data_IF_270639445861
#
_entry.id   IF_270639445861
#
_cell.length_a   1.000
_cell.length_b   1.000
_cell.length_c   1.000
_cell.angle_alpha   90.00
_cell.angle_beta   90.00
_cell.angle_gamma   90.00
#
_symmetry.space_group_name_H-M   'P 1'
#
loop_
_entity.id
_entity.type
_entity.pdbx_description
1 polymer ?
#
# COMPACT_ATOMS: atom_id res chain seq x y z
N UNK A 1 -14.71 17.89 0.66
CA UNK A 1 -15.46 18.18 0.22
C UNK A 1 -17.06 19.39 0.22
N UNK A 2 -17.53 20.24 0.28
CA UNK A 2 -19.19 20.04 0.79
C UNK A 2 -20.14 19.77 0.20
N UNK A 3 -20.78 18.77 1.11
CA UNK A 3 -21.90 17.89 0.39
C UNK A 3 -23.15 18.33 0.94
N UNK A 4 -24.44 18.53 -0.11
CA UNK A 4 -25.61 19.28 0.18
C UNK A 4 -26.81 17.82 0.04
N UNK A 5 -27.85 18.24 0.88
CA UNK A 5 -29.02 17.45 0.55
C UNK A 5 -30.11 18.25 -0.07
N UNK A 6 -30.58 17.76 -1.03
CA UNK A 6 -31.73 18.32 -1.37
C UNK A 6 -32.94 17.86 -0.78
N UNK A 7 -34.10 18.24 0.34
CA UNK A 7 -34.81 18.01 0.77
C UNK A 7 -35.93 18.74 0.07
N UNK A 8 -37.25 17.70 0.46
CA UNK A 8 -38.71 18.72 0.12
C UNK A 8 -39.64 18.92 1.09
N UNK A 9 -39.41 20.75 1.37
CA UNK A 9 -40.67 21.36 2.56
C UNK A 9 -41.90 20.55 2.20
N UNK A 10 -42.01 19.89 3.03
CA UNK A 10 -43.94 19.54 2.78
C UNK A 10 -44.41 20.51 3.16
N UNK A 11 -44.16 21.68 3.57
CA UNK A 11 -45.13 22.80 4.09
C UNK A 11 -45.02 23.50 3.03
N UNK A 12 -44.13 24.00 2.45
CA UNK A 12 -43.91 25.33 1.18
C UNK A 12 -44.18 24.53 0.03
N UNK A 13 -43.50 23.37 -0.46
CA UNK A 13 -43.53 22.43 -1.45
C UNK A 13 -41.95 22.58 -2.17
N UNK A 14 -41.10 23.51 -1.62
CA UNK A 14 -40.23 23.94 -2.71
C UNK A 14 -38.93 23.11 -2.14
N UNK A 15 -38.04 22.70 -2.73
CA UNK A 15 -37.00 21.86 -2.93
C UNK A 15 -35.55 22.64 -2.36
N UNK A 16 -35.29 22.30 -0.91
CA UNK A 16 -34.46 23.07 0.09
C UNK A 16 -33.28 22.50 -0.09
N UNK A 17 -31.90 23.00 -0.34
CA UNK A 17 -30.64 22.67 -0.27
C UNK A 17 -30.03 22.45 1.04
N UNK A 18 -30.04 21.82 1.88
CA UNK A 18 -29.38 21.47 3.03
C UNK A 18 -27.96 21.19 2.75
N UNK A 19 -26.86 22.38 3.66
CA UNK A 19 -25.56 21.72 3.65
C UNK A 19 -25.00 20.92 5.04
N UNK A 20 -24.82 19.36 4.27
CA UNK A 20 -24.34 18.49 5.67
C UNK A 20 -23.04 18.52 6.14
N UNK A 21 -22.66 19.46 5.99
CA UNK A 21 -21.17 20.05 6.10
C UNK A 21 -19.81 19.09 5.36
N UNK A 22 -18.50 19.54 5.64
CA UNK A 22 -17.68 18.91 4.92
C UNK A 22 -17.58 17.83 5.51
N UNK A 23 -17.67 16.25 4.49
CA UNK A 23 -17.26 15.14 4.52
C UNK A 23 -16.40 14.87 3.45
N UNK A 24 -15.68 14.48 4.14
CA UNK A 24 -14.01 13.77 4.06
C UNK A 24 -13.65 12.24 3.44
N UNK A 25 -13.01 11.49 2.77
CA UNK A 25 -12.71 10.20 2.35
C UNK A 25 -11.56 10.34 3.59
N UNK A 26 -11.13 8.77 3.57
CA UNK A 26 -9.97 8.30 4.76
C UNK A 26 -8.71 8.85 4.13
N UNK A 27 -8.67 9.07 3.07
CA UNK A 27 -7.15 9.35 1.85
C UNK A 27 -6.92 10.98 2.12
N UNK A 28 -8.10 11.67 1.92
CA UNK A 28 -8.08 13.48 2.41
C UNK A 28 -7.90 13.41 3.62
N UNK A 29 -8.61 12.75 4.81
CA UNK A 29 -8.12 13.19 5.91
C UNK A 29 -6.93 12.99 6.12
N UNK A 30 -6.30 11.61 5.78
CA UNK A 30 -4.79 11.29 6.33
C UNK A 30 -3.87 12.83 5.51
N UNK A 31 -4.08 13.57 4.74
CA UNK A 31 -3.72 14.41 3.87
C UNK A 31 -4.16 15.65 5.01
N UNK A 32 -5.01 15.58 5.74
CA UNK A 32 -5.21 16.98 6.51
C UNK A 32 -4.22 16.37 7.43
N UNK A 33 -4.12 15.33 8.08
CA UNK A 33 -2.86 15.32 9.58
C UNK A 33 -1.66 15.10 8.77
N UNK A 34 -1.46 15.26 8.08
CA UNK A 34 0.38 14.86 7.15
C UNK A 34 0.33 13.67 7.05
N UNK A 35 -0.20 12.73 7.24
CA UNK A 35 0.04 11.25 7.51
C UNK A 35 -0.09 10.29 6.47
N UNK A 36 0.90 9.25 5.83
CA UNK A 36 0.15 8.45 4.43
C UNK A 36 -1.10 7.58 4.62
N UNK A 37 -1.33 7.65 3.44
CA UNK A 37 -2.36 6.54 3.12
C UNK A 37 -2.61 5.47 4.33
N UNK A 38 -1.40 4.63 4.30
CA UNK A 38 -1.18 3.64 5.38
C UNK A 38 -1.83 3.63 6.72
N UNK A 39 -0.95 4.74 7.16
CA UNK A 39 -0.58 5.38 8.60
C UNK A 39 -1.98 5.72 8.97
N UNK A 40 -3.09 6.59 8.15
CA UNK A 40 -4.01 6.88 8.19
C UNK A 40 -5.28 5.80 8.52
N UNK A 41 -5.03 4.37 8.04
CA UNK A 41 -5.91 3.55 7.99
C UNK A 41 -5.25 2.77 9.46
N UNK A 42 -4.09 2.61 9.29
CA UNK A 42 -3.98 1.85 11.07
C UNK A 42 -4.36 2.86 12.37
N UNK A 43 -4.16 3.71 12.33
CA UNK A 43 -4.74 4.79 13.46
C UNK A 43 -6.33 4.66 13.68
N UNK A 44 -6.93 5.04 12.18
CA UNK A 44 -8.60 4.71 12.39
C UNK A 44 -8.90 3.57 13.12
N UNK A 45 -7.94 2.48 12.30
CA UNK A 45 -7.98 0.76 12.91
C UNK A 45 -8.02 0.90 14.45
N UNK A 46 -6.90 1.41 14.75
CA UNK A 46 -6.89 1.40 16.14
C UNK A 46 -7.95 2.18 16.92
N UNK A 47 -8.50 2.95 16.71
CA UNK A 47 -9.88 3.83 17.17
C UNK A 47 -10.86 3.46 16.91
N UNK A 48 -11.11 2.01 16.56
CA UNK A 48 -11.81 1.28 15.82
C UNK A 48 -13.15 1.68 15.33
N UNK A 49 -12.68 2.84 13.95
CA UNK A 49 -13.37 3.25 13.14
C UNK A 49 -13.34 2.58 12.22
N UNK A 50 -12.27 1.75 11.62
CA UNK A 50 -12.06 0.98 10.32
C UNK A 50 -11.91 -0.64 10.98
N UNK A 51 -12.29 -1.42 10.07
CA UNK A 51 -12.16 -3.11 10.18
C UNK A 51 -11.95 -3.40 8.54
N UNK A 52 -10.71 -4.42 8.18
CA UNK A 52 -10.35 -5.11 7.15
C UNK A 52 -11.55 -6.32 6.80
N UNK A 53 -12.32 -6.14 5.28
CA UNK A 53 -13.07 -6.45 4.92
C UNK A 53 -13.05 -7.27 3.85
N UNK A 54 -13.73 -8.83 3.80
CA UNK A 54 -13.13 -9.08 2.72
C UNK A 54 -11.76 -9.83 2.09
N UNK A 55 -11.62 -10.43 0.83
CA UNK A 55 -10.59 -11.00 0.28
C UNK A 55 -9.00 -10.58 0.32
N UNK A 56 -9.74 -9.24 -0.24
CA UNK A 56 -8.13 -8.39 -0.36
C UNK A 56 -7.55 -7.02 0.99
N UNK A 57 -8.86 -7.85 2.09
CA UNK A 57 -8.68 -6.94 3.05
C UNK A 57 -8.42 -5.51 3.27
N UNK A 58 -10.13 -4.92 2.67
CA UNK A 58 -10.01 -3.90 2.33
C UNK A 58 -10.36 -3.09 4.04
N UNK A 59 -9.65 -2.00 4.20
CA UNK A 59 -10.07 -1.35 5.27
C UNK A 59 -11.50 -0.42 5.05
N UNK A 60 -12.83 -0.54 5.66
CA UNK A 60 -13.90 -0.10 5.66
C UNK A 60 -14.27 0.45 6.95
N UNK A 61 -15.41 1.46 7.35
CA UNK A 61 -15.58 2.09 7.95
C UNK A 61 -16.64 0.38 8.99
N UNK A 62 -16.98 0.67 10.61
CA UNK A 62 -17.05 -0.13 11.22
C UNK A 62 -19.12 0.26 10.74
N UNK A 63 -19.44 -0.93 10.84
CA UNK A 63 -21.07 -0.94 10.70
C UNK A 63 -21.66 -0.12 11.94
N UNK A 64 -21.07 0.21 13.24
CA UNK A 64 -20.97 0.37 14.48
C UNK A 64 -21.40 2.16 14.52
N UNK A 65 -19.79 2.56 13.65
CA UNK A 65 -19.19 4.37 12.87
C UNK A 65 -20.27 3.95 12.45
N UNK A 66 -20.80 3.88 11.54
CA UNK A 66 -22.07 4.54 10.16
C UNK A 66 -23.27 4.70 11.50
N UNK A 67 -23.80 3.61 12.05
CA UNK A 67 -25.17 3.45 12.56
C UNK A 67 -24.89 4.88 13.86
N UNK A 68 -23.59 4.93 14.66
CA UNK A 68 -23.32 6.23 15.40
C UNK A 68 -23.16 7.33 14.53
N UNK A 69 -23.31 7.79 13.34
CA UNK A 69 -23.68 8.82 12.09
C UNK A 69 -21.80 9.34 11.88
N UNK A 70 -21.08 8.41 12.31
CA UNK A 70 -19.19 9.39 12.33
C UNK A 70 -19.19 9.15 10.81
N UNK A 71 -19.72 8.39 10.05
CA UNK A 71 -19.16 8.07 8.70
C UNK A 71 -20.35 7.34 7.66
N UNK A 72 -20.03 7.74 6.32
CA UNK A 72 -20.99 6.63 5.49
C UNK A 72 -20.05 5.86 4.50
N UNK A 73 -20.91 4.59 4.25
CA UNK A 73 -20.33 3.48 3.38
C UNK A 73 -20.75 3.61 1.78
N UNK A 74 -20.56 3.75 1.16
CA UNK A 74 -20.50 3.44 -0.74
C UNK A 74 -20.33 2.40 -1.16
N UNK A 75 -21.03 1.45 -0.68
CA UNK A 75 -20.70 0.18 -1.21
C UNK A 75 -21.08 0.09 -2.97
N UNK A 76 -21.71 0.30 -3.54
CA UNK A 76 -21.89 0.95 -5.36
C UNK A 76 -21.74 1.77 -5.63
N UNK A 77 -20.82 2.79 -6.02
CA UNK A 77 -20.98 4.08 -6.39
C UNK A 77 -21.58 3.88 -7.77
N UNK A 78 -22.45 5.15 -7.96
CA UNK A 78 -23.23 5.38 -9.11
C UNK A 78 -22.75 5.05 -10.97
N UNK A 79 -21.57 4.84 -10.87
CA UNK A 79 -20.68 4.41 -11.82
C UNK A 79 -19.76 3.54 -12.52
N UNK A 80 -20.00 2.29 -11.45
CA UNK A 80 -19.12 1.46 -11.38
C UNK A 80 -17.86 1.48 -10.68
N UNK A 81 -17.46 2.68 -9.85
CA UNK A 81 -17.02 2.99 -9.39
C UNK A 81 -16.16 1.90 -8.08
N UNK A 82 -14.94 2.05 -7.23
CA UNK A 82 -14.76 1.14 -6.16
C UNK A 82 -15.07 2.09 -5.08
N UNK A 83 -15.76 0.82 -4.39
CA UNK A 83 -16.15 1.30 -2.69
C UNK A 83 -15.62 1.88 -2.19
N UNK A 84 -16.16 2.96 -1.33
CA UNK A 84 -15.07 3.77 -0.56
C UNK A 84 -16.17 4.13 0.75
N UNK A 85 -15.50 5.25 1.70
CA UNK A 85 -16.02 5.42 2.60
C UNK A 85 -15.62 7.28 2.86
N UNK A 86 -16.80 7.43 3.70
CA UNK A 86 -16.48 8.93 3.84
C UNK A 86 -16.73 9.00 5.10
N UNK A 87 -16.11 10.13 5.75
CA UNK A 87 -16.31 11.00 7.38
C UNK A 87 -16.94 11.66 7.44
N UNK A 88 -17.67 11.81 8.10
CA UNK A 88 -19.10 12.82 8.83
C UNK A 88 -18.32 13.84 9.61
N UNK A 89 -18.67 15.40 9.71
CA UNK A 89 -18.11 16.66 10.51
C UNK A 89 -18.28 15.93 12.26
N UNK A 90 -19.25 15.11 12.50
CA UNK A 90 -19.11 14.68 13.44
C UNK A 90 -18.04 13.16 14.38
N UNK A 91 -17.88 12.63 13.20
CA UNK A 91 -16.51 11.41 12.95
C UNK A 91 -15.40 12.53 13.07
N UNK A 92 -15.48 13.36 12.03
CA UNK A 92 -13.41 14.38 12.11
C UNK A 92 -14.00 14.82 13.63
N UNK A 93 -14.82 14.76 14.44
CA UNK A 93 -13.98 16.28 15.83
C UNK A 93 -14.01 14.75 16.60
N UNK A 94 -14.82 13.46 17.00
CA UNK A 94 -14.20 12.35 17.27
C UNK A 94 -12.51 12.22 17.12
N UNK A 95 -12.54 12.10 15.90
CA UNK A 95 -11.04 11.53 15.40
C UNK A 95 -10.25 12.83 16.16
N UNK A 96 -10.55 14.24 16.03
CA UNK A 96 -9.78 15.38 15.92
C UNK A 96 -9.15 14.90 17.79
N UNK A 97 -10.52 14.14 18.57
CA UNK A 97 -10.23 14.59 19.70
C UNK A 97 -9.70 13.59 20.28
N UNK A 98 -9.60 12.05 20.04
CA UNK A 98 -8.86 10.86 20.04
C UNK A 98 -7.62 10.45 19.10
N UNK A 99 -7.02 11.46 18.29
CA UNK A 99 -5.94 11.19 17.27
C UNK A 99 -4.63 10.94 17.84
N UNK A 100 -4.61 11.82 19.10
CA UNK A 100 -3.21 11.80 19.72
C UNK A 100 -2.87 10.25 20.28
N UNK A 101 -4.24 10.25 21.29
CA UNK A 101 -4.38 8.81 22.01
C UNK A 101 -4.10 7.34 21.08
N UNK A 102 -4.30 7.55 19.98
CA UNK A 102 -4.41 6.65 19.39
C UNK A 102 -2.74 5.97 18.57
N UNK A 103 -2.60 7.43 18.60
CA UNK A 103 -1.15 7.37 17.60
C UNK A 103 -0.13 7.58 19.04
N UNK A 104 -0.50 7.46 20.28
CA UNK A 104 0.56 7.17 21.24
C UNK A 104 0.38 6.32 21.33
N UNK A 105 -0.68 5.18 21.71
CA UNK A 105 -1.07 3.68 21.81
C UNK A 105 -0.69 3.21 20.74
N UNK A 106 -0.71 3.19 19.40
CA UNK A 106 0.59 2.42 18.47
C UNK A 106 2.01 2.81 18.68
N UNK A 107 2.36 3.83 19.11
CA UNK A 107 4.15 3.85 19.68
C UNK A 107 4.28 3.32 20.93
N UNK A 108 3.01 3.27 21.75
CA UNK A 108 3.64 2.49 23.03
C UNK A 108 3.77 0.82 22.47
N UNK A 109 2.98 0.68 21.84
CA UNK A 109 2.79 -0.82 21.50
C UNK A 109 4.22 -1.40 20.87
N UNK A 110 4.93 -0.70 19.59
CA UNK A 110 6.03 -0.70 19.25
C UNK A 110 7.29 -0.61 20.33
N UNK A 111 7.40 0.45 21.13
CA UNK A 111 8.63 0.85 22.05
C UNK A 111 8.78 -1.07 22.87
N UNK A 112 7.29 -1.84 23.19
CA UNK A 112 7.52 -3.05 23.78
C UNK A 112 8.09 -3.69 23.33
N UNK A 113 8.75 -4.12 21.87
CA UNK A 113 9.41 -4.89 21.46
C UNK A 113 10.58 -4.18 20.79
N UNK A 114 11.50 -4.21 21.27
CA UNK A 114 12.60 -3.79 20.60
C UNK A 114 13.18 -4.03 19.57
N UNK A 115 13.21 -5.18 19.16
CA UNK A 115 13.40 -5.94 17.53
C UNK A 115 12.44 -5.49 16.73
N UNK A 116 11.51 -4.54 17.17
CA UNK A 116 10.75 -3.74 15.99
C UNK A 116 10.98 -2.55 16.13
N UNK A 117 11.08 -1.68 17.16
CA UNK A 117 12.43 -0.46 17.62
C UNK A 117 13.71 -0.32 16.15
N UNK A 118 14.37 -1.43 16.80
CA UNK A 118 15.31 -1.45 15.88
C UNK A 118 14.83 -2.09 14.66
N UNK A 119 13.91 -2.62 14.01
CA UNK A 119 13.95 -2.62 12.34
C UNK A 119 13.43 -1.40 11.90
N UNK A 120 12.51 -0.95 12.78
CA UNK A 120 11.95 0.78 12.13
C UNK A 120 13.57 1.69 12.01
N UNK A 121 13.87 1.46 12.80
CA UNK A 121 15.25 2.59 12.65
C UNK A 121 16.21 2.15 11.62
N UNK A 122 16.45 0.98 11.40
CA UNK A 122 17.15 0.61 10.41
C UNK A 122 16.26 0.24 8.80
N UNK A 123 14.92 0.13 8.61
CA UNK A 123 14.54 0.44 7.65
C UNK A 123 14.17 2.06 6.85
N UNK A 124 14.09 2.88 8.04
CA UNK A 124 13.95 4.32 8.30
C UNK A 124 14.98 4.73 7.57
N UNK A 125 16.56 4.66 8.09
CA UNK A 125 17.43 4.77 7.21
C UNK A 125 18.31 4.46 6.53
N UNK A 126 17.33 3.14 5.63
CA UNK A 126 17.80 2.60 5.03
C UNK A 126 16.71 3.57 3.90
N UNK A 127 15.93 3.27 4.09
CA UNK A 127 14.70 4.71 2.99
C UNK A 127 15.10 5.95 2.70
N UNK A 128 15.84 6.41 3.88
CA UNK A 128 15.96 7.49 3.66
C UNK A 128 18.02 7.56 2.74
N UNK A 129 18.56 6.65 2.90
CA UNK A 129 19.76 6.64 2.27
C UNK A 129 19.40 6.53 0.36
N UNK A 130 18.02 5.43 0.65
CA UNK A 130 18.17 5.59 -0.89
C UNK A 130 17.50 7.07 -1.48
N UNK A 131 16.56 7.45 -0.43
CA UNK A 131 15.98 9.14 -0.86
C UNK A 131 17.23 10.13 -1.01
N UNK A 132 18.42 9.58 -0.82
CA UNK A 132 19.31 10.57 -0.82
C UNK A 132 19.89 10.65 -2.37
N UNK A 133 20.27 9.01 -2.46
CA UNK A 133 20.88 8.93 -3.86
C UNK A 133 19.80 9.21 -4.73
N UNK A 134 18.57 9.30 -4.77
CA UNK A 134 17.35 9.67 -5.52
C UNK A 134 16.93 8.19 -6.34
N UNK A 135 17.03 6.91 -5.44
CA UNK A 135 16.84 5.70 -5.97
C UNK A 135 14.73 5.89 -5.73
N UNK A 136 14.46 4.79 -6.23
CA UNK A 136 12.65 4.60 -6.10
C UNK A 136 12.74 4.17 -4.94
N UNK A 137 11.08 5.51 -4.34
CA UNK A 137 10.68 5.06 -3.23
C UNK A 137 10.52 3.01 -3.04
N UNK A 138 10.64 2.86 -1.66
CA UNK A 138 10.64 1.31 -1.61
C UNK A 138 8.50 1.18 -1.13
N UNK A 139 8.65 0.30 -1.76
CA UNK A 139 6.88 -0.22 -2.04
C UNK A 139 6.85 -0.75 -0.81
N UNK A 140 5.36 -1.04 -0.01
CA UNK A 140 5.47 -2.35 0.83
C UNK A 140 6.26 -3.28 0.24
N UNK A 141 6.13 -4.16 -0.26
CA UNK A 141 6.48 -4.94 -0.62
C UNK A 141 7.65 -5.79 -0.58
N UNK A 142 8.92 -4.15 -0.96
CA UNK A 142 10.03 -3.96 -1.37
C UNK A 142 10.77 -3.86 0.69
N UNK A 143 9.72 -3.26 1.00
CA UNK A 143 9.94 -2.95 2.51
C UNK A 143 9.77 -4.52 3.14
N UNK A 144 9.00 -5.30 3.32
CA UNK A 144 8.84 -6.74 3.81
C UNK A 144 9.52 -7.31 3.34
N UNK A 145 10.42 -7.47 2.01
CA UNK A 145 11.26 -8.18 1.70
C UNK A 145 12.50 -7.85 2.31
N UNK A 146 12.76 -6.56 2.38
CA UNK A 146 14.22 -5.78 2.92
C UNK A 146 14.27 -6.50 4.56
N UNK A 147 13.13 -6.34 5.33
CA UNK A 147 13.35 -6.73 6.59
C UNK A 147 13.31 -8.34 6.64
N UNK A 148 12.71 -9.15 5.95
CA UNK A 148 13.08 -10.35 5.93
C UNK A 148 14.14 -11.21 5.59
N UNK A 149 14.92 -10.01 4.94
CA UNK A 149 16.34 -10.15 4.91
C UNK A 149 17.69 -9.96 5.50
N UNK A 150 17.04 -8.87 6.15
CA UNK A 150 18.01 -8.31 7.26
C UNK A 150 17.67 -8.77 8.88
N UNK A 151 16.62 -9.19 8.90
CA UNK A 151 16.22 -9.47 10.33
C UNK A 151 15.81 -10.55 10.50
N UNK A 152 17.13 -11.70 10.93
CA UNK A 152 16.66 -12.96 11.11
C UNK A 152 15.41 -13.39 12.15
N UNK A 153 14.51 -14.13 11.95
CA UNK A 153 13.61 -14.63 13.09
C UNK A 153 12.08 -13.31 12.92
N UNK A 154 12.31 -12.12 12.22
CA UNK A 154 11.37 -11.59 13.01
C UNK A 154 9.85 -11.79 12.05
N UNK A 155 8.97 -11.73 13.01
CA UNK A 155 7.82 -12.16 13.14
C UNK A 155 6.79 -11.50 12.10
N UNK A 156 5.77 -12.02 11.67
CA UNK A 156 5.24 -11.32 10.54
C UNK A 156 4.04 -9.88 11.25
N UNK A 157 4.03 -10.19 12.47
CA UNK A 157 3.17 -9.22 13.26
C UNK A 157 4.12 -8.20 13.42
N UNK A 158 5.28 -8.37 13.75
CA UNK A 158 6.59 -7.44 13.89
C UNK A 158 6.68 -6.53 13.01
N UNK A 159 6.63 -7.44 11.78
CA UNK A 159 6.88 -6.37 10.47
C UNK A 159 5.56 -5.32 10.12
N UNK A 160 4.48 -6.01 10.25
CA UNK A 160 3.13 -5.34 10.20
C UNK A 160 3.29 -4.33 11.07
N UNK A 161 3.77 -4.44 12.24
CA UNK A 161 4.22 -3.13 12.82
C UNK A 161 4.89 -1.97 12.69
N UNK A 162 6.12 -2.91 12.36
CA UNK A 162 7.29 -1.74 11.29
C UNK A 162 7.11 -1.19 10.31
N UNK A 163 5.89 -1.50 9.56
CA UNK A 163 6.09 -0.91 8.23
C UNK A 163 4.04 -0.07 8.10
N UNK A 164 3.39 -0.39 9.63
CA UNK A 164 1.78 -0.11 9.79
C UNK A 164 1.45 -0.77 8.71
N UNK A 165 1.40 -1.64 7.97
CA UNK A 165 0.35 -2.56 7.35
C UNK A 165 -0.27 -3.60 8.01
N UNK A 166 -1.63 -3.85 7.53
CA UNK A 166 -1.99 -5.14 7.95
C UNK A 166 -0.84 -6.61 7.87
N UNK A 167 -1.23 -7.69 8.79
CA UNK A 167 -0.83 -8.80 8.83
C UNK A 167 -0.86 -9.83 7.46
N UNK A 168 -2.26 -9.21 7.05
CA UNK A 168 -2.20 -10.87 5.95
C UNK A 168 -1.74 -10.03 4.61
N UNK A 169 -1.47 -8.39 4.88
CA UNK A 169 -0.84 -8.24 3.58
C UNK A 169 0.91 -8.53 3.79
N UNK A 170 1.62 -8.70 4.85
CA UNK A 170 3.12 -9.20 5.22
C UNK A 170 3.07 -10.09 4.70
N UNK A 171 1.53 -11.50 5.38
CA UNK A 171 1.56 -12.75 4.56
C UNK A 171 1.80 -12.71 3.41
N UNK A 172 1.13 -12.34 2.45
CA UNK A 172 1.10 -12.49 0.79
C UNK A 172 2.58 -11.91 0.29
N UNK A 173 3.49 -11.13 0.72
CA UNK A 173 4.23 -10.39 0.29
C UNK A 173 5.39 -11.51 0.70
N UNK A 174 5.93 -11.91 1.90
CA UNK A 174 6.06 -12.91 2.45
C UNK A 174 6.71 -14.08 1.46
N UNK A 175 5.07 -14.21 1.17
CA UNK A 175 4.74 -15.50 0.17
C UNK A 175 5.26 -15.65 -0.83
N UNK A 176 5.13 -14.47 -1.24
CA UNK A 176 5.64 -13.95 -3.21
C UNK A 176 6.80 -13.55 -2.85
N UNK A 177 7.71 -13.34 -2.10
CA UNK A 177 9.18 -13.20 -1.98
C UNK A 177 9.71 -14.81 -1.84
N UNK A 178 9.10 -15.72 -1.44
CA UNK A 178 9.55 -17.26 -0.90
C UNK A 178 9.54 -17.91 -2.65
N UNK A 179 8.08 -17.56 -3.04
CA UNK A 179 8.36 -17.80 -4.68
C UNK A 179 9.28 -17.61 -5.29
N UNK A 180 9.63 -16.06 -5.50
CA UNK A 180 10.80 -15.71 -5.93
C UNK A 180 12.10 -16.04 -5.73
N UNK A 181 12.19 -16.33 -4.55
CA UNK A 181 13.86 -17.37 -4.46
C UNK A 181 13.60 -18.55 -4.70
N UNK A 182 12.62 -19.48 -4.43
CA UNK A 182 12.36 -20.25 -4.99
C UNK A 182 13.17 -20.88 -6.11
N UNK A 183 12.07 -20.06 -7.38
CA UNK A 183 12.06 -19.61 -8.30
C UNK A 183 13.58 -19.68 -8.98
N UNK A 184 14.38 -18.98 -8.71
CA UNK A 184 15.91 -18.13 -8.46
C UNK A 184 16.75 -19.01 -8.37
N UNK A 185 16.48 -19.75 -6.91
CA UNK A 185 17.43 -20.49 -6.44
C UNK A 185 17.48 -22.10 -7.68
N UNK A 186 15.86 -22.35 -8.48
CA UNK A 186 15.81 -23.59 -9.18
C UNK A 186 16.61 -22.84 -10.69
N UNK A 187 16.52 -21.87 -11.28
CA UNK A 187 16.75 -21.14 -12.39
C UNK A 187 18.81 -21.35 -12.16
N UNK A 188 19.26 -21.13 -11.17
CA UNK A 188 20.61 -20.87 -10.93
C UNK A 188 21.34 -22.30 -10.86
N UNK A 189 20.56 -23.21 -10.17
CA UNK A 189 20.84 -24.91 -9.93
C UNK A 189 20.65 -25.26 -11.65
N UNK A 190 19.59 -25.05 -12.38
CA UNK A 190 19.86 -25.38 -13.68
C UNK A 190 20.32 -23.96 -14.23
N UNK A 191 21.63 -24.49 -14.50
CA UNK A 191 22.60 -24.38 -15.80
C UNK A 191 22.20 -24.55 -16.82
N UNK A 192 20.96 -24.31 -17.53
CA UNK A 192 20.94 -24.48 -19.26
C UNK A 192 22.70 -24.50 -19.66
N UNK A 193 22.95 -25.53 -20.28
CA UNK A 193 23.90 -25.33 -21.52
C UNK A 193 23.94 -24.63 -21.94
N UNK A 194 24.96 -23.49 -22.56
CA UNK A 194 24.59 -22.86 -23.37
C UNK A 194 24.83 -23.68 -24.60
N UNK A 195 23.60 -23.86 -25.66
CA UNK A 195 23.49 -24.38 -27.12
C UNK A 195 25.22 -24.18 -27.57
N UNK A 196 25.69 -25.19 -27.68
CA UNK A 196 27.30 -25.03 -28.88
C UNK A 196 26.63 -24.62 -29.44
N UNK A 197 27.50 -23.58 -30.46
CA UNK A 197 26.81 -23.06 -31.74
C UNK A 197 27.24 -24.02 -32.32
N UNK A 198 26.28 -25.05 -33.05
CA UNK A 198 26.41 -25.34 -33.79
C UNK A 198 26.69 -25.15 -34.91
N UNK A 199 28.00 -25.59 -35.69
CA UNK A 199 28.40 -25.26 -37.04
C UNK A 199 27.10 -24.81 -37.92
N UNK A 200 27.13 -23.65 -38.39
CA UNK A 200 26.24 -23.58 -39.26
C UNK A 200 26.39 -24.15 -40.89
N UNK A 201 25.69 -25.74 -40.91
CA UNK A 201 26.27 -25.74 -42.75
C UNK A 201 25.44 -24.99 -43.43
N UNK A 202 26.20 -24.18 -44.07
CA UNK A 202 25.65 -23.46 -44.96
C UNK A 202 25.32 -24.07 -46.40
N UNK A 203 24.75 -24.69 -46.92
CA UNK A 203 24.76 -25.56 -47.81
C UNK A 203 24.17 -23.88 -48.89
N UNK A 204 25.19 -23.88 -49.87
CA UNK A 204 25.19 -22.93 -51.05
C UNK A 204 24.90 -21.84 -51.43
N UNK A 205 25.48 -20.87 -52.01
CA UNK A 205 25.09 -20.10 -53.27
C UNK A 205 24.97 -18.75 -53.29
N UNK A 206 26.47 -17.93 -53.78
CA UNK A 206 26.14 -16.54 -54.10
C UNK A 206 26.06 -15.39 -53.55
N UNK A 207 27.52 -14.20 -53.92
CA UNK A 207 27.35 -13.01 -53.87
C UNK A 207 27.32 -12.20 -52.20
N UNK A 208 28.57 -11.98 -51.36
CA UNK A 208 28.92 -11.63 -51.31
C UNK A 208 30.19 -10.82 -51.09
N UNK A 209 31.19 -12.01 -52.25
CA UNK A 209 33.02 -11.34 -52.30
C UNK A 209 33.20 -10.49 -53.28
N UNK A 210 32.66 -9.01 -52.83
CA UNK A 210 33.23 -7.82 -53.49
C UNK A 210 33.35 -6.81 -52.70
N UNK A 211 33.38 -6.79 -51.38
CA UNK A 211 33.73 -5.40 -50.60
C UNK A 211 35.42 -5.38 -49.75
N UNK A 212 36.02 -6.58 -50.00
CA UNK A 212 37.37 -6.67 -49.26
C UNK A 212 38.28 -6.00 -49.82
N UNK A 213 38.31 -5.15 -51.25
CA UNK A 213 39.64 -4.40 -52.46
C UNK A 213 39.78 -3.07 -52.62
N UNK A 214 38.67 -2.02 -51.57
CA UNK A 214 38.81 -0.88 -51.33
C UNK A 214 39.38 0.09 -50.17
N UNK A 215 40.26 -1.11 -49.29
CA UNK A 215 40.77 -0.61 -48.28
C UNK A 215 42.18 -0.66 -48.13
N UNK A 216 43.06 -0.69 -48.85
CA UNK A 216 44.57 -1.13 -49.40
C UNK A 216 45.13 -0.54 -50.80
N UNK A 217 44.93 1.01 -50.69
CA UNK A 217 45.82 1.76 -51.69
C UNK A 217 45.94 2.79 -50.95
#
# INVERSE_FOLDING_TARGET
MQYTQTALDRRTGDIETIAIGDWVTVTELGERYGVGRITVRTILQEMGLLQSEGIHGRCRLTREAVAQGLGKRHDKPKNGGYPFDVISPAGQALIADKWQEAVDGLEARRLMVPEVTEAKAAITGYMQHRECHKLTEMTPQMQVSWLLDHFEGIKVEQIALVIGVTRQLVERYAKTRKTQRDYFARSKASTIPLPRPSAVIVPGGREWDRAAEKFAA
#
